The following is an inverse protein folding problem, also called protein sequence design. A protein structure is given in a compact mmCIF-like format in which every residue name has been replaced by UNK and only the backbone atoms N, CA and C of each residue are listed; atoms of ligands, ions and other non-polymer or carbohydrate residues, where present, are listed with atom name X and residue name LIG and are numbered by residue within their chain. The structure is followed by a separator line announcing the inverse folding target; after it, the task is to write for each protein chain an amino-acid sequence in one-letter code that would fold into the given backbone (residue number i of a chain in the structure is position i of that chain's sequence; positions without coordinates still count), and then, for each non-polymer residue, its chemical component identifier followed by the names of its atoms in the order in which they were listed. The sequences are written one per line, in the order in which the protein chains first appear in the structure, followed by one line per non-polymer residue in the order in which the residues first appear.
data_IF_516203225639
#
_entry.id   IF_516203225639
#
_cell.length_a   1.000
_cell.length_b   1.000
_cell.length_c   1.000
_cell.angle_alpha   90.00
_cell.angle_beta   90.00
_cell.angle_gamma   90.00
#
_symmetry.space_group_name_H-M   'P 1'
#
loop_
_entity.id
_entity.type
_entity.pdbx_description
1 polymer ?
#
# COMPACT_ATOMS: atom_id res chain seq x y z
N UNK A 1 -16.17 -21.16 -2.81
CA UNK A 1 -16.15 -22.64 -3.61
C UNK A 1 -16.29 -22.31 -5.38
N UNK A 2 -17.06 -22.07 -5.78
CA UNK A 2 -17.27 -21.74 -6.90
C UNK A 2 -16.83 -21.16 -7.90
N UNK A 3 -15.71 -19.71 -7.37
CA UNK A 3 -14.78 -19.15 -8.07
C UNK A 3 -13.90 -19.79 -8.22
N UNK A 4 -13.18 -20.91 -7.40
CA UNK A 4 -11.99 -21.76 -7.77
C UNK A 4 -12.73 -22.93 -8.32
N UNK A 5 -13.92 -23.66 -8.61
CA UNK A 5 -14.56 -24.34 -9.27
C UNK A 5 -14.29 -24.05 -10.71
N UNK A 6 -14.19 -23.21 -11.39
CA UNK A 6 -14.24 -22.08 -12.48
C UNK A 6 -13.31 -22.33 -13.34
N UNK A 7 -11.84 -22.43 -12.71
CA UNK A 7 -10.72 -22.20 -12.97
C UNK A 7 -10.32 -23.88 -13.39
N UNK A 8 -10.64 -24.85 -12.93
CA UNK A 8 -10.24 -26.18 -12.85
C UNK A 8 -10.80 -26.61 -13.72
N UNK A 9 -12.31 -26.51 -14.39
CA UNK A 9 -12.98 -26.84 -15.57
C UNK A 9 -12.37 -27.43 -16.49
N UNK A 10 -11.42 -27.21 -16.71
CA UNK A 10 -10.10 -28.24 -17.98
C UNK A 10 -10.00 -29.70 -16.72
N UNK A 11 -10.05 -30.08 -15.66
CA UNK A 11 -9.65 -31.42 -15.29
C UNK A 11 -10.84 -31.83 -15.42
N UNK A 12 -10.41 -33.70 -15.62
CA UNK A 12 -11.48 -34.75 -15.37
C UNK A 12 -12.72 -34.34 -13.85
N UNK A 13 -14.21 -34.80 -14.29
CA UNK A 13 -15.34 -34.10 -13.48
C UNK A 13 -14.88 -34.77 -11.79
N UNK A 14 -14.37 -35.74 -11.77
CA UNK A 14 -13.78 -36.50 -10.72
C UNK A 14 -12.82 -36.13 -10.13
N UNK A 15 -11.46 -35.04 -10.36
CA UNK A 15 -10.73 -34.43 -10.02
C UNK A 15 -10.57 -32.74 -9.25
N UNK A 16 -11.71 -32.50 -10.40
CA UNK A 16 -11.92 -30.46 -9.98
C UNK A 16 -12.35 -30.26 -8.40
N UNK A 17 -13.11 -30.78 -7.85
CA UNK A 17 -13.31 -30.76 -6.40
C UNK A 17 -11.77 -30.86 -5.42
N UNK A 18 -11.22 -31.44 -5.88
CA UNK A 18 -10.03 -31.92 -5.05
C UNK A 18 -8.52 -30.63 -5.51
N UNK A 19 -8.86 -30.08 -7.10
CA UNK A 19 -8.20 -29.11 -7.47
C UNK A 19 -8.13 -28.14 -6.60
N UNK A 20 -10.27 -27.59 -7.25
CA UNK A 20 -10.52 -26.20 -6.54
C UNK A 20 -9.52 -26.12 -5.08
N UNK A 21 -10.14 -27.10 -4.36
CA UNK A 21 -9.62 -27.32 -2.27
C UNK A 21 -8.15 -27.11 -2.98
N UNK A 22 -7.32 -27.41 -3.36
CA UNK A 22 -5.73 -26.95 -3.48
C UNK A 22 -5.60 -26.13 -3.96
N UNK A 23 -6.04 -25.04 -5.09
CA UNK A 23 -5.85 -23.56 -5.31
C UNK A 23 -6.79 -22.96 -4.23
N UNK A 24 -7.31 -23.39 -3.04
CA UNK A 24 -8.18 -22.50 -2.37
C UNK A 24 -7.29 -22.47 -1.00
N UNK A 25 -7.01 -23.64 -0.96
CA UNK A 25 -5.96 -23.69 -0.10
C UNK A 25 -4.63 -22.82 0.16
N UNK A 26 -4.05 -22.86 -1.35
CA UNK A 26 -3.01 -22.08 -1.86
C UNK A 26 -3.18 -20.87 -1.78
N UNK A 27 -4.10 -20.00 -2.27
CA UNK A 27 -4.90 -18.54 -2.16
C UNK A 27 -4.92 -18.13 -0.67
N UNK A 28 -5.20 -19.18 0.39
CA UNK A 28 -5.55 -18.53 1.63
C UNK A 28 -3.72 -18.56 2.05
N UNK A 29 -2.54 -19.97 2.06
CA UNK A 29 -1.59 -19.18 2.18
C UNK A 29 -0.77 -18.30 1.66
N UNK A 30 -1.18 -17.99 0.55
CA UNK A 30 -0.40 -16.90 -0.44
C UNK A 30 -0.84 -15.57 -0.09
N UNK A 31 -2.09 -15.60 0.90
CA UNK A 31 -2.28 -14.21 1.17
C UNK A 31 -2.21 -14.15 3.12
N UNK A 32 -2.18 -15.18 3.52
CA UNK A 32 -1.40 -15.41 4.69
C UNK A 32 -0.01 -14.96 5.27
N UNK A 33 0.63 -15.06 4.02
CA UNK A 33 2.02 -14.73 4.11
C UNK A 33 2.21 -12.84 3.23
N UNK A 34 1.56 -12.98 2.38
CA UNK A 34 1.10 -11.18 1.76
C UNK A 34 0.62 -10.22 3.50
N UNK A 35 0.75 -10.80 4.14
CA UNK A 35 0.82 -9.85 5.20
C UNK A 35 1.62 -9.23 6.00
N UNK A 36 2.73 -9.58 5.60
CA UNK A 36 4.03 -9.60 5.94
C UNK A 36 4.66 -8.57 5.20
N UNK A 37 5.04 -8.14 4.50
CA UNK A 37 4.93 -7.87 3.30
C UNK A 37 4.16 -6.29 3.00
N UNK A 38 3.00 -6.12 3.40
CA UNK A 38 1.68 -5.50 3.07
C UNK A 38 2.12 -4.53 4.61
N UNK A 39 2.24 -5.28 5.54
CA UNK A 39 2.56 -4.22 6.64
C UNK A 39 3.19 -3.18 6.73
N UNK A 40 5.01 -3.85 6.33
CA UNK A 40 6.15 -3.02 6.18
C UNK A 40 5.82 -2.02 5.59
N UNK A 41 5.26 -2.09 4.31
CA UNK A 41 5.32 -1.42 3.20
C UNK A 41 4.18 0.10 3.62
N UNK A 42 3.04 -0.68 4.48
CA UNK A 42 1.83 0.71 4.94
C UNK A 42 2.76 1.46 5.78
N UNK A 43 3.89 1.04 6.74
CA UNK A 43 4.04 1.37 7.78
C UNK A 43 5.38 2.76 6.96
N UNK A 44 6.01 1.99 5.67
CA UNK A 44 7.38 2.67 5.01
C UNK A 44 6.58 3.92 4.42
N UNK A 45 5.08 3.86 4.04
CA UNK A 45 4.87 4.91 2.94
C UNK A 45 4.16 6.11 4.29
N UNK A 46 3.59 5.50 5.54
CA UNK A 46 2.93 5.97 6.73
C UNK A 46 3.99 7.17 6.83
N UNK A 47 5.43 6.46 7.27
CA UNK A 47 6.17 7.09 7.63
C UNK A 47 6.59 8.49 7.30
N UNK A 48 7.25 8.26 6.05
CA UNK A 48 7.74 8.34 4.75
C UNK A 48 6.75 9.90 4.46
N UNK A 49 5.54 10.17 4.25
CA UNK A 49 4.85 10.85 4.08
C UNK A 49 4.66 11.90 5.59
N UNK A 50 4.99 11.20 6.47
CA UNK A 50 4.47 12.39 7.91
C UNK A 50 5.69 12.85 8.09
N UNK A 51 6.74 12.34 7.66
CA UNK A 51 8.53 12.87 7.70
C UNK A 51 8.10 14.12 6.83
N UNK A 52 7.63 13.85 5.74
CA UNK A 52 7.55 15.17 5.03
C UNK A 52 6.26 16.03 5.07
N UNK A 53 5.21 16.15 6.00
CA UNK A 53 4.63 16.10 6.46
C UNK A 53 4.39 17.73 7.74
N UNK A 54 5.78 16.67 8.63
CA UNK A 54 6.42 17.34 9.66
C UNK A 54 7.22 18.35 9.63
N UNK A 55 8.66 18.07 8.15
CA UNK A 55 8.71 18.91 7.71
C UNK A 55 8.18 20.51 6.74
N UNK A 56 6.83 20.37 6.94
CA UNK A 56 6.80 21.76 6.32
C UNK A 56 4.99 21.98 6.91
N UNK A 57 4.86 21.20 7.69
CA UNK A 57 3.90 21.79 9.03
C UNK A 57 4.46 22.02 10.22
N UNK A 58 5.14 21.24 10.57
CA UNK A 58 5.76 21.12 11.89
C UNK A 58 5.15 19.51 12.59
N UNK A 59 5.63 19.52 13.95
CA UNK A 59 5.18 17.94 14.54
C UNK A 59 4.02 17.82 15.04
N UNK A 60 2.98 18.87 15.08
CA UNK A 60 1.27 18.66 14.78
C UNK A 60 0.57 18.79 13.45
N UNK A 61 1.22 18.66 12.52
CA UNK A 61 0.49 18.63 10.90
C UNK A 61 -1.02 18.39 11.04
N UNK A 62 -1.30 17.31 11.51
CA UNK A 62 -2.79 16.79 11.43
C UNK A 62 -3.65 17.63 12.35
N UNK A 63 -3.18 18.44 12.77
CA UNK A 63 -4.08 19.52 13.82
C UNK A 63 -3.74 21.46 12.98
N UNK A 64 -2.73 21.17 12.47
CA UNK A 64 -2.71 22.26 11.33
C UNK A 64 -3.24 22.98 10.08
N UNK A 65 -3.91 24.02 9.97
CA UNK A 65 -4.66 24.34 9.40
C UNK A 65 -4.91 24.63 7.94
N UNK A 66 -3.16 24.84 7.53
CA UNK A 66 -3.41 24.99 6.35
C UNK A 66 -3.00 23.75 5.65
N UNK A 67 -2.53 22.87 6.22
CA UNK A 67 -2.31 21.62 6.06
C UNK A 67 -4.02 20.84 5.69
N UNK A 68 -5.09 21.18 6.84
CA UNK A 68 -6.21 20.57 6.68
C UNK A 68 -6.95 20.91 5.24
N UNK A 69 -6.68 22.73 5.48
CA UNK A 69 -7.31 23.47 3.77
C UNK A 69 -6.52 23.17 2.62
N UNK A 70 -5.26 22.07 2.40
CA UNK A 70 -4.83 21.57 0.98
C UNK A 70 -5.35 20.31 0.75
N UNK A 71 -6.00 19.84 1.77
CA UNK A 71 -6.80 18.39 1.60
C UNK A 71 -7.94 18.80 0.52
N UNK A 72 -8.52 17.70 -0.24
CA UNK A 72 -9.42 17.65 -0.99
C UNK A 72 -10.68 17.18 0.15
N UNK A 73 -11.99 17.73 -0.64
CA UNK A 73 -13.01 17.93 -0.18
C UNK A 73 -14.06 17.25 -0.80
N UNK A 74 -14.54 16.24 -1.61
CA UNK A 74 -15.21 15.85 -2.43
C UNK A 74 -16.65 15.67 -1.62
N UNK A 75 -17.68 15.84 -2.31
CA UNK A 75 -18.94 15.43 -1.75
C UNK A 75 -19.31 13.80 -1.74
N UNK A 76 -20.17 13.32 -0.94
CA UNK A 76 -20.60 12.17 -0.31
C UNK A 76 -21.25 11.63 -2.15
N UNK A 77 -20.85 10.72 -2.44
CA UNK A 77 -20.38 9.55 -1.46
C UNK A 77 -18.95 9.11 -1.62
N UNK A 78 -17.76 10.27 -2.20
CA UNK A 78 -16.56 10.11 -2.85
C UNK A 78 -16.16 10.64 -1.79
N UNK A 79 -14.89 9.18 -1.44
CA UNK A 79 -13.92 9.52 -0.58
C UNK A 79 -12.92 10.69 -0.04
N UNK A 80 -13.57 11.35 1.15
CA UNK A 80 -12.88 12.77 1.36
C UNK A 80 -11.55 12.87 2.46
N UNK A 81 -10.23 12.72 2.15
CA UNK A 81 -9.24 12.74 3.39
C UNK A 81 -9.20 13.59 4.10
N UNK A 82 -9.90 15.03 3.80
CA UNK A 82 -10.51 16.02 4.65
C UNK A 82 -10.93 15.89 5.81
N UNK A 83 -12.15 15.42 5.27
CA UNK A 83 -13.41 14.70 6.24
C UNK A 83 -12.66 13.76 7.36
N UNK A 84 -11.73 12.32 6.60
CA UNK A 84 -11.32 11.47 6.97
C UNK A 84 -10.32 11.91 8.14
N UNK A 85 -9.37 12.70 7.95
CA UNK A 85 -8.66 13.73 9.01
C UNK A 85 -9.38 14.17 10.01
N UNK A 86 -9.90 15.03 10.01
CA UNK A 86 -10.68 15.52 10.55
C UNK A 86 -11.72 14.52 12.11
N UNK A 87 -12.13 13.47 11.52
CA UNK A 87 -13.04 12.60 12.35
C UNK A 87 -11.88 12.02 13.02
N UNK A 88 -10.45 11.19 12.17
CA UNK A 88 -9.58 10.91 13.01
C UNK A 88 -8.99 11.92 13.90
N UNK A 89 -8.74 12.81 13.53
CA UNK A 89 -7.78 13.33 15.06
C UNK A 89 -8.88 14.03 16.03
N UNK A 90 -10.10 13.45 16.54
CA UNK A 90 -10.58 14.67 17.34
C UNK A 90 -10.63 13.31 18.38
N UNK A 91 -10.80 11.89 17.92
CA UNK A 91 -10.46 10.67 18.80
C UNK A 91 -8.69 10.44 19.76
N UNK A 92 -8.09 10.85 18.91
CA UNK A 92 -6.24 11.22 19.89
C UNK A 92 -5.92 12.21 19.95
N UNK A 93 -4.68 12.02 20.63
CA UNK A 93 -4.23 13.25 21.34
C UNK A 93 -2.63 13.24 20.39
N UNK A 94 -2.16 12.47 20.01
CA UNK A 94 -1.13 12.82 19.15
C UNK A 94 -1.20 11.95 17.52
N UNK A 95 -0.31 12.71 16.80
CA UNK A 95 -0.09 12.93 15.60
C UNK A 95 0.36 10.72 15.48
N UNK A 96 1.00 10.52 15.88
CA UNK A 96 1.28 9.26 16.16
C UNK A 96 -0.03 8.11 16.52
N UNK A 97 -1.15 8.43 17.26
CA UNK A 97 -2.16 8.08 16.77
C UNK A 97 -2.79 8.22 16.05
N UNK A 98 -3.13 9.62 15.32
CA UNK A 98 -4.04 9.41 14.08
C UNK A 98 -3.31 8.68 12.98
N UNK A 99 -1.96 8.57 12.72
CA UNK A 99 -1.24 7.78 11.22
C UNK A 99 -1.88 6.29 11.21
N UNK A 100 -1.83 5.84 12.29
CA UNK A 100 -2.27 4.08 12.01
C UNK A 100 -3.78 3.87 11.63
N UNK A 101 -4.59 5.22 12.51
CA UNK A 101 -5.94 5.16 12.00
C UNK A 101 -6.42 5.75 10.69
N UNK A 102 -5.49 6.27 9.97
CA UNK A 102 -5.82 7.19 8.74
C UNK A 102 -6.04 5.48 7.67
N UNK A 103 -7.05 5.93 6.98
CA UNK A 103 -7.10 4.66 5.59
C UNK A 103 -5.91 4.72 4.25
N UNK A 104 -5.53 3.76 4.47
CA UNK A 104 -4.26 3.65 3.04
C UNK A 104 -4.45 4.43 2.01
N UNK A 105 -5.63 4.36 1.47
CA UNK A 105 -6.14 5.83 0.38
C UNK A 105 -5.96 7.03 0.51
N UNK A 106 -5.73 7.43 2.04
CA UNK A 106 -5.40 8.68 2.63
C UNK A 106 -3.97 9.03 2.30
N UNK A 107 -3.64 8.22 2.54
CA UNK A 107 -1.59 7.99 1.90
C UNK A 107 -1.49 8.32 0.36
N UNK A 108 -2.26 7.70 -0.32
CA UNK A 108 -2.11 7.45 -1.58
C UNK A 108 -2.02 8.68 -2.16
N UNK A 109 -3.42 9.49 -1.43
CA UNK A 109 -3.23 10.62 -2.12
C UNK A 109 -3.03 12.53 -1.95
N UNK A 110 -2.06 11.74 -0.63
CA UNK A 110 -0.81 12.78 -0.48
C UNK A 110 -0.03 12.64 -1.63
N UNK A 111 0.02 11.82 -2.50
CA UNK A 111 1.16 11.86 -3.17
C UNK A 111 0.50 12.01 -4.76
N UNK A 112 -0.41 12.90 -5.05
CA UNK A 112 -0.77 13.71 -5.97
C UNK A 112 -0.23 14.99 -6.43
N UNK A 113 -0.64 15.57 -7.75
CA UNK A 113 0.06 16.44 -8.39
C UNK A 113 -0.19 18.09 -7.55
N UNK A 114 -0.87 17.96 -6.57
CA UNK A 114 -1.99 18.99 -5.64
C UNK A 114 -1.21 19.30 -4.74
N UNK A 115 0.24 18.38 -4.18
CA UNK A 115 1.23 18.45 -3.21
C UNK A 115 2.39 18.68 -3.71
N UNK A 116 2.62 18.94 -5.19
CA UNK A 116 3.87 19.03 -5.70
C UNK A 116 4.38 20.01 -4.93
N UNK A 117 3.77 21.04 -5.40
CA UNK A 117 4.65 22.83 -4.49
C UNK A 117 5.04 22.32 -3.06
N UNK A 118 3.75 22.10 -2.26
CA UNK A 118 4.27 22.43 -1.04
C UNK A 118 4.74 20.94 -0.20
N UNK A 119 5.00 20.23 -0.66
CA UNK A 119 5.47 18.65 -0.48
C UNK A 119 6.55 18.15 -1.15
N UNK A 120 5.93 17.82 -2.77
CA UNK A 120 7.20 16.83 -3.19
C UNK A 120 8.47 17.22 -3.80
N UNK A 121 8.04 18.72 -4.47
CA UNK A 121 9.27 19.15 -5.33
C UNK A 121 10.62 18.85 -4.12
N UNK A 122 10.26 19.68 -3.16
CA UNK A 122 11.11 19.83 -1.68
C UNK A 122 11.82 18.50 -1.04
N UNK A 123 10.14 17.89 -1.17
CA UNK A 123 10.78 16.76 0.39
C UNK A 123 10.83 14.96 -0.23
N UNK A 124 10.04 15.06 -1.60
CA UNK A 124 10.30 13.35 -2.28
C UNK A 124 11.72 12.25 -1.94
N UNK A 125 12.77 13.25 -2.28
CA UNK A 125 13.91 12.67 -2.27
C UNK A 125 14.91 12.76 -1.05
N UNK A 126 13.78 13.51 0.08
CA UNK A 126 14.45 13.65 1.39
C UNK A 126 14.09 12.64 1.85
N UNK A 127 12.71 11.99 1.83
CA UNK A 127 11.95 10.95 2.82
C UNK A 127 12.08 9.84 1.83
N UNK A 128 12.51 9.52 0.48
CA UNK A 128 12.91 8.48 -0.33
C UNK A 128 14.35 8.31 -0.73
N UNK A 129 15.05 8.24 -0.25
CA UNK A 129 16.64 8.81 -0.77
C UNK A 129 17.09 7.97 -2.11
N UNK A 130 16.71 6.75 -1.89
CA UNK A 130 16.58 5.88 -2.81
C UNK A 130 16.23 6.03 -4.45
N UNK A 131 14.97 6.63 -4.91
CA UNK A 131 14.69 7.32 -5.81
C UNK A 131 15.47 7.57 -6.95
N UNK A 132 15.35 6.77 -8.13
CA UNK A 132 16.13 7.19 -9.12
C UNK A 132 16.91 8.93 -9.45
N UNK A 133 17.77 9.24 -9.44
CA UNK A 133 17.96 11.26 -9.29
C UNK A 133 17.88 11.51 -10.44
N UNK A 134 17.74 11.02 -11.44
CA UNK A 134 18.05 11.04 -12.71
C UNK A 134 16.66 11.85 -13.08
N UNK A 135 15.41 10.85 -12.62
CA UNK A 135 14.05 11.06 -13.21
C UNK A 135 13.54 12.53 -12.15
N UNK A 136 12.63 13.12 -12.94
CA UNK A 136 11.64 14.54 -12.76
C UNK A 136 11.28 14.15 -11.55
N UNK A 137 11.06 14.61 -10.51
CA UNK A 137 9.82 15.26 -9.21
C UNK A 137 8.63 14.47 -9.38
N UNK A 138 7.94 14.86 -10.57
CA UNK A 138 6.51 14.65 -10.71
C UNK A 138 6.30 13.63 -11.56
N UNK A 139 7.35 13.01 -12.33
CA UNK A 139 7.53 11.32 -12.64
C UNK A 139 7.33 10.50 -11.58
N UNK A 140 8.48 10.91 -10.91
CA UNK A 140 9.02 9.65 -9.57
C UNK A 140 7.56 10.07 -8.38
N UNK A 141 7.09 10.78 -8.05
CA UNK A 141 5.85 10.89 -7.21
C UNK A 141 4.65 10.27 -8.20
N UNK A 142 4.32 10.31 -9.45
CA UNK A 142 3.16 9.42 -9.80
C UNK A 142 3.56 8.07 -9.93
N UNK A 143 5.04 7.54 -10.00
CA UNK A 143 5.68 6.70 -9.47
C UNK A 143 5.36 5.71 -8.21
N UNK A 144 5.67 6.28 -7.71
CA UNK A 144 5.36 5.79 -5.66
C UNK A 144 4.02 5.73 -5.97
N UNK A 145 3.18 6.95 -6.19
CA UNK A 145 1.81 6.76 -6.35
C UNK A 145 1.09 5.38 -6.69
N UNK A 146 1.31 4.37 -7.84
CA UNK A 146 0.58 4.10 -8.78
C UNK A 146 1.33 3.06 -7.80
N UNK A 147 3.03 2.34 -7.73
CA UNK A 147 2.98 1.72 -6.38
C UNK A 147 2.29 1.50 -4.95
N UNK A 148 1.93 2.46 -4.80
CA UNK A 148 0.84 2.74 -3.41
C UNK A 148 -0.29 2.16 -3.53
N UNK A 149 -1.00 2.35 -5.01
CA UNK A 149 -1.78 2.00 -5.67
C UNK A 149 -2.26 0.32 -5.59
N UNK A 150 -1.24 -0.48 -6.23
CA UNK A 150 -0.94 -1.30 -6.46
C UNK A 150 -1.07 -2.30 -4.69
N UNK A 151 -0.07 -2.02 -3.85
CA UNK A 151 0.06 -2.54 -2.75
C UNK A 151 -1.89 -1.97 -1.81
N UNK A 152 -2.23 -0.94 -2.02
CA UNK A 152 -3.76 -1.23 -1.85
C UNK A 152 -4.52 -1.79 -2.36
N UNK A 153 -4.62 -2.24 -3.56
CA UNK A 153 -5.46 -3.10 -4.18
C UNK A 153 -5.35 -4.71 -3.60
N UNK A 154 -4.03 -4.73 -3.50
CA UNK A 154 -4.07 -6.51 -3.17
C UNK A 154 -4.10 -6.13 -1.26
N UNK A 155 -3.44 -5.59 -0.92
CA UNK A 155 -4.11 -5.61 0.50
C UNK A 155 -5.59 -5.62 1.04
N UNK A 156 -6.47 -4.78 0.08
CA UNK A 156 -8.08 -4.69 0.26
C UNK A 156 -8.51 -6.20 0.25
N UNK A 157 -7.71 -6.80 -1.13
CA UNK A 157 -8.39 -7.81 -1.41
C UNK A 157 -8.17 -9.31 -0.47
N UNK A 158 -7.33 -9.10 0.32
CA UNK A 158 -6.31 -9.81 1.54
C UNK A 158 -7.06 -9.94 2.43
N UNK A 159 -7.39 -8.45 2.75
CA UNK A 159 -8.36 -7.90 4.03
C UNK A 159 -10.03 -8.53 3.99
N UNK A 160 -10.57 -8.49 2.65
CA UNK A 160 -11.45 -8.95 2.49
C UNK A 160 -11.92 -10.75 2.14
N UNK A 161 -11.26 -11.10 2.56
CA UNK A 161 -10.74 -12.59 2.05
C UNK A 161 -11.11 -13.29 1.12
N UNK A 162 -10.76 -11.96 -0.48
CA UNK A 162 -10.79 -12.11 -1.93
C UNK A 162 -10.27 -13.25 -2.20
N UNK A 163 -10.45 -13.85 -3.51
CA UNK A 163 -9.30 -14.78 -4.08
C UNK A 163 -8.07 -13.70 -5.17
N UNK A 164 -7.16 -14.16 -4.88
CA UNK A 164 -6.15 -13.43 -5.87
C UNK A 164 -4.97 -14.41 -6.35
N UNK A 165 -5.20 -14.83 -6.63
CA UNK A 165 -4.86 -16.20 -7.68
C UNK A 165 -5.12 -16.00 -8.82
N UNK A 166 -5.80 -14.79 -9.65
CA UNK A 166 -5.78 -14.58 -11.02
C UNK A 166 -4.75 -13.30 -11.16
N UNK A 167 -4.20 -12.81 -10.03
CA UNK A 167 -3.23 -11.34 -9.71
C UNK A 167 -1.99 -11.69 -10.15
N UNK A 168 -1.37 -10.70 -10.74
CA UNK A 168 0.13 -10.56 -10.82
C UNK A 168 0.74 -10.42 -9.42
N UNK A 169 0.75 -11.24 -8.68
CA UNK A 169 1.58 -11.38 -7.57
C UNK A 169 2.98 -11.20 -7.39
N UNK A 170 4.19 -11.72 -8.51
CA UNK A 170 5.05 -11.40 -8.39
C UNK A 170 5.05 -9.93 -8.65
N UNK A 171 4.42 -9.25 -9.38
CA UNK A 171 4.58 -7.81 -9.76
C UNK A 171 4.12 -7.34 -8.51
N UNK A 172 3.22 -7.20 -7.98
CA UNK A 172 2.51 -6.60 -6.56
C UNK A 172 4.11 -7.18 -5.21
N UNK A 173 4.16 -7.97 -5.43
CA UNK A 173 5.53 -8.44 -4.56
C UNK A 173 6.83 -7.04 -4.82
N UNK A 174 7.07 -7.23 -5.75
CA UNK A 174 8.30 -6.67 -6.20
C UNK A 174 7.86 -4.69 -6.32
N UNK A 175 5.93 -4.21 -6.42
CA UNK A 175 5.64 -3.02 -5.83
C UNK A 175 6.19 -2.61 -4.56
N UNK A 176 5.55 -3.24 -3.40
CA UNK A 176 6.53 -3.12 -2.48
C UNK A 176 7.62 -3.51 -2.06
N UNK A 177 8.34 -4.32 -2.44
CA UNK A 177 9.88 -4.33 -2.04
C UNK A 177 10.29 -2.98 -2.68
N UNK A 178 10.10 -2.58 -3.68
CA UNK A 178 10.47 -1.19 -4.55
C UNK A 178 9.85 -0.09 -3.40
N UNK A 179 8.97 0.01 -3.34
CA UNK A 179 8.34 1.21 -1.87
C UNK A 179 9.38 1.31 -0.61
N UNK A 180 9.89 -0.18 -0.33
CA UNK A 180 10.66 -0.31 0.67
C UNK A 180 11.73 0.30 0.45
N UNK A 181 12.75 -0.20 -0.61
CA UNK A 181 14.03 0.24 -0.95
C UNK A 181 14.06 1.67 -0.99
N UNK A 182 12.93 2.57 -1.62
CA UNK A 182 13.00 3.68 -2.14
C UNK A 182 13.23 4.36 -0.74
N UNK A 183 12.82 4.08 0.44
CA UNK A 183 12.71 4.26 1.41
C UNK A 183 14.13 4.35 2.35
N UNK A 184 14.44 2.66 2.49
CA UNK A 184 15.86 2.58 3.09
C UNK A 184 16.19 0.92 2.49
N UNK A 185 17.56 1.05 2.13
CA UNK A 185 17.76 -0.24 1.13
C UNK A 185 17.98 -1.53 2.41
N UNK A 186 18.45 -1.13 3.67
CA UNK A 186 18.72 -1.92 5.25
C UNK A 186 17.06 -2.58 5.04
N UNK A 187 16.26 -1.92 5.46
CA UNK A 187 14.87 -2.36 5.32
C UNK A 187 14.09 -3.56 3.93
N UNK A 188 15.15 -3.15 2.63
CA UNK A 188 14.59 -3.61 1.87
C UNK A 188 15.25 -5.33 1.88
N UNK A 189 16.63 -5.34 2.15
CA UNK A 189 17.87 -6.39 2.54
C UNK A 189 16.51 -7.60 3.81
N UNK A 190 15.98 -6.68 5.03
CA UNK A 190 15.38 -7.55 6.12
C UNK A 190 14.09 -7.57 5.37
N UNK A 191 13.23 -6.85 4.67
CA UNK A 191 12.04 -7.14 3.39
C UNK A 191 12.39 -8.75 2.66
N UNK A 192 13.42 -9.03 1.97
CA UNK A 192 13.50 -9.99 1.56
C UNK A 192 13.80 -10.96 2.38
N UNK A 193 14.54 -11.12 2.91
CA UNK A 193 14.64 -11.85 4.07
C UNK A 193 13.56 -12.46 4.82
N UNK A 194 12.85 -11.79 5.57
CA UNK A 194 11.34 -11.97 5.91
C UNK A 194 10.57 -12.58 4.96
N UNK A 195 10.28 -12.18 3.69
CA UNK A 195 8.82 -12.65 2.76
C UNK A 195 9.30 -13.94 2.74
N UNK A 196 7.57 -14.62 2.85
CA UNK A 196 7.35 -16.09 1.98
C UNK A 196 6.81 -16.04 0.98
N UNK A 197 6.23 -15.08 0.77
CA UNK A 197 5.36 -14.89 -1.08
C UNK A 197 6.23 -15.76 -1.64
N UNK A 198 7.10 -15.81 -2.42
CA UNK A 198 7.94 -16.21 -3.14
C UNK A 198 7.71 -17.62 -3.25
N UNK A 199 8.34 -18.32 -2.45
CA UNK A 199 8.43 -19.66 -2.10
C UNK A 199 6.69 -20.19 -2.36
N UNK A 200 6.27 -19.64 -1.82
CA UNK A 200 4.50 -20.05 -1.87
C UNK A 200 4.39 -19.77 -3.36
N UNK A 201 5.02 -18.75 -3.99
CA UNK A 201 4.31 -18.62 -5.41
C UNK A 201 4.63 -19.45 -6.58
N UNK A 202 5.94 -20.17 -5.95
CA UNK A 202 6.84 -21.69 -6.88
C UNK A 202 6.63 -22.96 -6.59
N UNK A 203 5.39 -22.44 -5.59
CA UNK A 203 5.11 -23.97 -5.21
C UNK A 203 3.66 -23.94 -5.40
N UNK A 204 3.14 -23.01 -6.61
CA UNK A 204 1.66 -22.81 -7.15
C UNK A 204 1.02 -24.29 -7.39
N UNK A 205 -0.35 -25.37 -7.12
CA UNK A 205 -0.73 -26.33 -7.40
C UNK A 205 -1.40 -26.30 -9.39
#
# INVERSE_FOLDING_TARGET
MTTYRQVVTHKPQHEQTLAALALYRWNVEVSAAFMAPIHLCEVVVRNAASDALTAVYGPRWVWDPSFTGALPDPPRPVYSPKRDLIQVRQHHATVGKVIPELKFVFWENLFTRRHDGRLWNRHLRTVLPNLDASQPTNVLRNTVRSEIETVRHIRNRVAHHEPIFARNLPGELQSMQRLVQWRSAEAAAWFNDMEKVTDLLNARP
#
